data_IF_184666442504
#
_entry.id   IF_184666442504
#
_cell.length_a   1.000
_cell.length_b   1.000
_cell.length_c   1.000
_cell.angle_alpha   90.00
_cell.angle_beta   90.00
_cell.angle_gamma   90.00
#
_symmetry.space_group_name_H-M   'P 1'
#
loop_
_entity.id
_entity.type
_entity.pdbx_description
1 polymer ?
#
# COMPACT_ATOMS: atom_id res chain seq x y z
N UNK A 1 1.18 -1.88 -32.94
CA UNK A 1 0.26 -1.83 -31.94
C UNK A 1 0.30 -0.96 -31.21
N UNK A 2 1.14 -1.95 -30.26
CA UNK A 2 1.37 -1.33 -28.73
C UNK A 2 2.30 0.11 -28.67
N UNK A 3 3.10 0.22 -29.61
CA UNK A 3 3.73 1.39 -29.41
C UNK A 3 3.21 2.67 -29.63
N UNK A 4 2.31 2.52 -30.57
CA UNK A 4 1.04 3.61 -31.20
C UNK A 4 -0.18 4.33 -30.27
N UNK A 5 -0.69 2.97 -29.76
CA UNK A 5 -1.29 2.87 -28.70
C UNK A 5 -0.81 3.64 -27.64
N UNK A 6 0.78 3.17 -26.93
CA UNK A 6 1.52 4.24 -26.06
C UNK A 6 1.36 5.59 -25.90
N UNK A 7 1.68 5.77 -27.01
CA UNK A 7 1.76 7.40 -28.04
C UNK A 7 0.66 7.95 -27.63
N UNK A 8 -0.49 7.76 -27.91
CA UNK A 8 -1.64 8.23 -27.62
C UNK A 8 -2.01 8.34 -26.13
N UNK A 9 -1.63 7.31 -25.71
CA UNK A 9 -1.96 7.35 -24.43
C UNK A 9 -1.10 8.56 -23.43
N UNK A 10 0.09 8.95 -24.18
CA UNK A 10 1.29 10.03 -23.40
C UNK A 10 0.48 11.36 -24.23
N UNK A 11 0.15 11.58 -24.97
CA UNK A 11 -0.47 12.69 -25.65
C UNK A 11 -1.58 12.92 -24.89
N UNK A 12 -2.90 11.78 -24.65
CA UNK A 12 -3.93 12.19 -24.01
C UNK A 12 -3.72 13.33 -22.38
N UNK A 13 -2.87 12.42 -22.04
CA UNK A 13 -1.99 12.75 -20.48
C UNK A 13 -1.84 13.71 -20.46
N UNK A 14 -0.51 14.29 -21.51
CA UNK A 14 0.27 15.52 -21.51
C UNK A 14 -1.21 16.71 -21.60
N UNK A 15 -1.81 16.55 -22.53
CA UNK A 15 -3.04 17.41 -23.17
C UNK A 15 -3.92 17.45 -21.67
N UNK A 16 -4.43 16.63 -20.87
CA UNK A 16 -5.03 16.82 -19.77
C UNK A 16 -3.92 17.24 -18.50
N UNK A 17 -2.78 17.42 -18.56
CA UNK A 17 -1.94 18.05 -17.70
C UNK A 17 -1.74 19.44 -18.17
N UNK A 18 -1.87 19.94 -19.43
CA UNK A 18 -2.01 20.89 -19.72
C UNK A 18 -3.24 22.05 -19.53
N UNK A 19 -4.16 21.51 -19.25
CA UNK A 19 -5.96 21.45 -19.38
C UNK A 19 -5.66 21.82 -18.20
N UNK A 20 -5.68 20.96 -17.19
CA UNK A 20 -5.31 21.42 -15.56
C UNK A 20 -4.84 22.60 -15.41
N UNK A 21 -3.63 22.77 -15.33
CA UNK A 21 -2.97 23.81 -15.21
C UNK A 21 -3.66 24.93 -15.85
N UNK A 22 -4.13 25.24 -16.75
CA UNK A 22 -4.49 26.38 -17.14
C UNK A 22 -5.81 26.32 -16.65
N UNK A 23 -6.69 25.58 -16.00
CA UNK A 23 -7.90 25.78 -15.11
C UNK A 23 -7.57 26.37 -14.20
N UNK A 24 -7.01 25.88 -13.39
CA UNK A 24 -6.48 26.25 -11.98
C UNK A 24 -5.83 27.78 -11.98
N UNK A 25 -5.17 27.71 -12.52
CA UNK A 25 -4.37 29.56 -13.26
C UNK A 25 -5.62 30.36 -13.26
N UNK A 26 -6.58 30.00 -14.19
CA UNK A 26 -7.61 31.05 -14.48
C UNK A 26 -8.82 31.08 -13.44
N UNK A 27 -8.97 29.80 -12.63
CA UNK A 27 -10.23 30.13 -11.78
C UNK A 27 -9.44 30.61 -10.08
N UNK A 28 -8.11 31.34 -10.60
CA UNK A 28 -7.54 32.14 -9.59
C UNK A 28 -7.04 31.46 -8.40
N UNK A 29 -7.40 30.11 -8.05
CA UNK A 29 -7.08 29.46 -6.93
C UNK A 29 -4.83 29.80 -6.99
N UNK A 30 -3.98 30.07 -7.49
CA UNK A 30 -3.00 30.52 -7.20
C UNK A 30 -2.62 31.57 -6.09
N UNK A 31 -1.83 31.51 -5.17
CA UNK A 31 -1.55 32.49 -4.36
C UNK A 31 -2.19 34.09 -4.45
N UNK A 32 -2.62 34.64 -3.57
CA UNK A 32 -3.27 35.78 -3.17
C UNK A 32 -3.00 35.96 -2.23
N UNK A 33 -2.50 37.67 -1.91
CA UNK A 33 -2.78 38.01 -0.48
C UNK A 33 -4.03 38.22 0.28
N UNK A 34 -5.26 38.10 0.21
CA UNK A 34 -6.43 37.87 0.21
C UNK A 34 -7.31 36.23 0.75
N UNK A 35 -6.32 35.29 -0.05
CA UNK A 35 -7.07 34.17 0.39
C UNK A 35 -6.86 33.20 1.60
N UNK A 36 -8.13 33.32 2.21
CA UNK A 36 -8.53 32.94 3.31
C UNK A 36 -7.54 31.19 3.67
N UNK A 37 -7.02 30.81 4.03
CA UNK A 37 -6.48 29.08 4.45
C UNK A 37 -7.65 28.25 5.16
N UNK A 38 -7.79 26.92 4.45
CA UNK A 38 -8.56 25.91 4.79
C UNK A 38 -7.74 24.95 5.18
N UNK A 39 -8.70 24.24 6.21
CA UNK A 39 -7.71 22.63 6.52
C UNK A 39 -8.12 21.74 5.67
N UNK A 40 -7.36 21.05 5.19
CA UNK A 40 -6.90 20.05 4.07
C UNK A 40 -7.89 18.78 4.04
N UNK A 41 -8.82 18.38 3.62
CA UNK A 41 -10.10 17.68 4.35
C UNK A 41 -9.39 16.46 4.45
N UNK A 42 -7.94 15.80 3.96
CA UNK A 42 -7.68 14.45 4.13
C UNK A 42 -6.70 14.40 5.46
N UNK A 43 -6.34 15.56 5.50
CA UNK A 43 -5.33 16.15 6.54
C UNK A 43 -5.43 17.65 7.54
N UNK A 44 -6.76 17.49 8.37
CA UNK A 44 -7.49 18.82 8.79
C UNK A 44 -6.39 19.71 9.56
N UNK A 45 -5.01 18.81 10.23
CA UNK A 45 -3.90 19.85 10.78
C UNK A 45 -3.62 20.69 10.25
N UNK A 46 -3.94 20.39 8.58
CA UNK A 46 -2.66 21.01 7.93
C UNK A 46 -3.64 22.51 6.93
N UNK A 47 -3.44 23.22 7.19
CA UNK A 47 -3.78 24.73 6.86
C UNK A 47 -3.34 24.80 5.65
N UNK A 48 -4.26 25.04 4.28
CA UNK A 48 -3.69 25.45 3.00
C UNK A 48 -4.11 26.67 2.60
N UNK A 49 -3.47 27.03 1.92
CA UNK A 49 -4.13 28.79 1.26
C UNK A 49 -4.47 28.06 -0.31
N UNK A 50 -3.16 28.47 -1.13
CA UNK A 50 -3.38 28.22 -2.56
C UNK A 50 -2.98 26.90 -3.51
N UNK A 51 -3.34 26.73 -4.55
CA UNK A 51 -2.75 25.56 -5.63
C UNK A 51 -1.74 26.25 -5.98
N UNK A 52 -0.89 25.36 -6.04
CA UNK A 52 0.48 25.37 -7.41
C UNK A 52 0.22 25.02 -8.54
N UNK A 53 -0.03 25.90 -9.43
CA UNK A 53 -0.44 25.25 -10.79
C UNK A 53 0.32 24.20 -11.34
N UNK A 54 1.28 25.22 -11.54
CA UNK A 54 2.33 25.07 -12.51
C UNK A 54 3.01 23.48 -12.31
N UNK A 55 3.00 22.92 -10.91
CA UNK A 55 2.98 21.70 -10.02
C UNK A 55 2.38 20.86 -10.63
N UNK A 56 0.85 20.67 -11.01
CA UNK A 56 0.20 20.13 -11.16
C UNK A 56 0.80 19.15 -12.19
N UNK A 57 0.66 17.96 -11.73
CA UNK A 57 0.49 16.45 -12.72
C UNK A 57 -0.55 15.61 -13.11
N UNK A 58 -0.37 14.83 -14.19
CA UNK A 58 -1.55 13.71 -14.83
C UNK A 58 -0.77 12.77 -14.25
N UNK A 59 -1.08 11.45 -13.72
CA UNK A 59 -1.00 10.25 -13.78
C UNK A 59 -1.60 9.32 -15.02
N UNK A 60 -0.43 8.36 -15.43
CA UNK A 60 -0.84 7.84 -16.35
C UNK A 60 -1.81 6.44 -15.51
N UNK A 61 -3.35 6.48 -15.87
CA UNK A 61 -4.30 5.18 -15.19
C UNK A 61 -5.79 5.51 -15.88
N UNK A 62 -6.26 4.40 -15.96
CA UNK A 62 -7.62 4.15 -16.39
C UNK A 62 -8.37 5.92 -16.19
N UNK A 63 -8.03 6.20 -14.78
CA UNK A 63 -9.33 7.42 -14.11
C UNK A 63 -8.33 8.58 -14.12
N UNK A 64 -6.78 8.95 -14.73
CA UNK A 64 -6.20 9.49 -14.94
C UNK A 64 -6.03 10.88 -13.37
N UNK A 65 -5.52 10.12 -12.61
CA UNK A 65 -5.83 10.79 -11.36
C UNK A 65 -4.85 11.87 -11.47
N UNK A 66 -5.29 13.44 -10.39
CA UNK A 66 -4.18 14.96 -10.87
C UNK A 66 -3.56 14.87 -9.47
N UNK A 67 -2.21 15.07 -9.53
CA UNK A 67 -1.62 15.35 -8.16
C UNK A 67 -1.54 17.13 -8.40
N UNK A 68 -2.03 17.57 -7.23
CA UNK A 68 -2.12 18.85 -6.89
C UNK A 68 -1.24 19.13 -6.17
N UNK A 69 -0.98 20.43 -5.88
CA UNK A 69 0.40 20.91 -5.09
C UNK A 69 -0.62 22.31 -3.95
N UNK A 70 -0.56 22.30 -3.06
CA UNK A 70 -1.11 23.53 -2.02
C UNK A 70 0.30 23.97 -1.63
N UNK A 71 0.29 25.55 -1.31
CA UNK A 71 1.28 26.14 -0.48
C UNK A 71 0.69 25.43 1.25
N UNK A 72 1.21 25.38 1.88
CA UNK A 72 1.14 25.23 3.49
C UNK A 72 0.65 26.94 4.31
N UNK A 73 -0.20 26.92 5.16
CA UNK A 73 0.01 28.67 5.88
C UNK A 73 1.20 28.15 7.01
N UNK A 74 1.92 30.13 6.94
CA UNK A 74 3.09 29.75 7.61
C UNK A 74 3.86 28.97 7.59
N UNK A 75 4.50 27.84 6.99
CA UNK A 75 5.07 27.37 6.00
C UNK A 75 6.35 26.87 4.57
N UNK A 76 7.61 26.98 4.39
CA UNK A 76 7.73 26.99 3.28
C UNK A 76 7.91 25.50 2.56
N UNK A 77 6.70 25.47 2.94
CA UNK A 77 6.63 23.35 2.47
C UNK A 77 5.24 23.74 1.59
N UNK A 78 5.07 22.63 0.82
CA UNK A 78 3.98 22.42 0.11
C UNK A 78 3.44 21.03 0.80
N UNK A 79 1.84 21.07 0.26
CA UNK A 79 0.88 19.99 1.01
C UNK A 79 1.11 19.57 -0.83
N UNK A 80 0.86 17.83 -0.71
CA UNK A 80 0.68 17.15 -2.26
C UNK A 80 -0.82 15.86 -1.96
N UNK A 81 -1.64 16.45 -2.95
CA UNK A 81 -2.76 15.24 -2.93
C UNK A 81 -3.33 14.62 -4.30
N UNK A 82 -3.19 13.22 -4.47
CA UNK A 82 -3.96 13.01 -5.53
C UNK A 82 -5.72 13.39 -5.43
N UNK A 83 -5.82 13.85 -6.93
CA UNK A 83 -7.37 14.09 -6.73
C UNK A 83 -7.76 13.24 -7.93
N UNK A 84 -9.18 12.12 -7.65
CA UNK A 84 -9.11 11.30 -8.23
C UNK A 84 -10.88 11.60 -9.35
N UNK A 85 -11.05 11.42 -10.22
CA UNK A 85 -12.63 11.74 -10.69
C UNK A 85 -13.10 10.95 -11.64
N UNK A 86 -14.48 10.02 -11.39
CA UNK A 86 -15.00 9.34 -12.01
C UNK A 86 -14.84 7.51 -11.37
N UNK A 87 -14.60 7.62 -10.34
CA UNK A 87 -14.18 6.35 -9.56
C UNK A 87 -14.64 7.06 -7.92
N UNK A 88 -15.03 5.84 -7.10
CA UNK A 88 -15.64 5.18 -6.12
C UNK A 88 -14.58 5.22 -4.97
N UNK A 89 -14.14 6.35 -4.21
CA UNK A 89 -13.07 6.02 -3.23
C UNK A 89 -13.72 5.25 -2.21
N UNK A 90 -15.07 5.47 -2.06
CA UNK A 90 -15.09 4.65 -0.50
C UNK A 90 -14.63 2.80 0.04
N UNK A 91 -13.98 2.57 -1.21
CA UNK A 91 -14.18 1.20 -1.27
C UNK A 91 -12.50 1.29 -0.21
N UNK A 92 -11.04 2.32 -1.14
CA UNK A 92 -10.42 2.53 -0.94
C UNK A 92 -10.06 3.38 0.73
N UNK A 93 -11.08 3.73 0.96
CA UNK A 93 -11.11 4.25 1.98
C UNK A 93 -11.48 3.88 3.37
N UNK A 94 -12.24 2.78 3.32
CA UNK A 94 -12.56 1.54 3.83
C UNK A 94 -11.47 0.67 4.18
N UNK A 95 -10.61 0.02 3.10
CA UNK A 95 -9.44 -0.43 3.42
C UNK A 95 -8.37 0.08 3.86
N UNK A 96 -8.02 1.63 4.00
CA UNK A 96 -7.23 2.38 4.63
C UNK A 96 -7.71 2.82 6.28
N UNK A 97 -8.89 3.01 6.60
CA UNK A 97 -9.17 2.69 7.79
C UNK A 97 -9.11 1.63 8.31
N UNK A 98 -9.39 0.16 7.68
CA UNK A 98 -8.94 -1.08 8.20
C UNK A 98 -7.79 -1.60 8.48
N UNK A 99 -6.33 -0.34 7.72
CA UNK A 99 -5.29 -0.73 7.68
C UNK A 99 -5.05 0.40 8.70
N UNK A 100 -4.93 1.55 9.23
CA UNK A 100 -5.18 2.00 10.46
C UNK A 100 -5.58 1.59 11.34
N UNK A 101 -6.89 0.86 11.24
CA UNK A 101 -6.87 -0.13 12.95
C UNK A 101 -6.17 -1.19 13.06
N UNK A 102 -5.48 -2.21 12.11
CA UNK A 102 -4.99 -2.81 12.54
C UNK A 102 -2.89 -2.44 12.85
N UNK A 103 -2.61 -1.53 12.48
CA UNK A 103 -0.99 -0.62 12.66
C UNK A 103 -1.65 -0.31 14.20
N UNK A 104 -2.81 0.03 14.42
CA UNK A 104 -2.89 0.50 15.68
C UNK A 104 -3.17 -0.68 16.66
N UNK A 105 -3.72 -1.78 16.60
CA UNK A 105 -3.65 -3.18 17.01
C UNK A 105 -2.59 -3.60 17.38
N UNK A 106 -1.28 -3.64 15.92
CA UNK A 106 0.30 -4.34 16.16
C UNK A 106 0.96 -2.93 17.38
N UNK A 107 0.54 -1.40 17.43
CA UNK A 107 1.52 -1.08 18.03
C UNK A 107 0.85 -0.85 19.62
N UNK A 108 -0.20 -1.43 20.14
CA UNK A 108 -0.86 -1.97 21.36
C UNK A 108 0.31 -3.08 21.83
N UNK A 109 0.61 -3.68 21.11
CA UNK A 109 1.32 -4.92 21.29
C UNK A 109 2.74 -4.85 21.44
N UNK A 110 3.33 -3.93 21.21
CA UNK A 110 4.44 -3.43 20.92
C UNK A 110 5.24 -3.66 19.73
N UNK A 111 4.34 -4.08 18.42
CA UNK A 111 4.59 -4.63 17.01
C UNK A 111 4.20 -3.30 16.13
N UNK A 112 5.64 -2.67 15.94
CA UNK A 112 5.16 -1.37 14.92
C UNK A 112 5.48 -2.12 13.78
N UNK A 113 5.32 -2.28 12.59
CA UNK A 113 5.54 -2.38 11.40
C UNK A 113 5.89 -1.51 10.67
N UNK A 114 6.29 -0.56 10.82
CA UNK A 114 6.53 0.59 9.91
C UNK A 114 5.61 0.33 8.53
N UNK A 115 4.23 0.56 8.98
CA UNK A 115 3.18 0.59 8.06
C UNK A 115 2.38 2.31 7.44
N UNK A 116 2.50 2.58 6.72
CA UNK A 116 2.10 3.87 6.04
C UNK A 116 0.18 4.00 5.67
N UNK A 117 0.09 4.07 6.55
CA UNK A 117 -1.44 4.48 6.44
C UNK A 117 -2.22 5.92 6.07
N UNK A 118 -1.85 5.84 5.15
CA UNK A 118 -2.16 7.36 3.94
C UNK A 118 -3.78 7.61 4.04
N UNK A 119 -3.91 8.73 3.89
CA UNK A 119 -5.54 9.15 4.19
C UNK A 119 -6.17 9.22 2.71
N UNK A 120 -7.08 9.00 2.87
CA UNK A 120 -7.95 9.04 1.47
C UNK A 120 -9.69 9.15 1.94
N UNK A 121 -10.18 10.02 1.72
CA UNK A 121 -11.19 10.49 1.57
C UNK A 121 -12.64 10.78 0.31
N UNK A 122 -13.55 10.16 0.01
CA UNK A 122 -14.11 10.00 -0.86
C UNK A 122 -15.28 11.38 -0.10
N UNK A 123 -15.08 12.33 -2.06
CA UNK A 123 -15.62 13.71 -1.39
C UNK A 123 -17.08 13.90 -2.19
N UNK A 124 -16.73 13.00 -3.30
CA UNK A 124 -18.43 12.46 -3.36
C UNK A 124 -18.48 11.02 -4.13
N UNK A 125 -20.02 10.52 -4.31
CA UNK A 125 -19.95 9.06 -4.93
C UNK A 125 -18.80 8.97 -5.99
N UNK A 126 -18.35 9.51 -6.96
CA UNK A 126 -17.44 9.35 -7.82
C UNK A 126 -16.40 10.17 -7.87
N UNK A 127 -15.70 10.47 -6.73
CA UNK A 127 -14.66 11.68 -6.54
C UNK A 127 -14.43 11.37 -5.18
N UNK A 128 -12.61 11.72 -5.13
CA UNK A 128 -12.28 11.70 -3.57
C UNK A 128 -10.58 12.21 -4.14
N UNK A 129 -10.53 12.57 -2.64
CA UNK A 129 -8.90 12.89 -2.12
C UNK A 129 -8.16 12.03 -1.80
N UNK A 130 -6.90 11.48 -1.93
CA UNK A 130 -5.72 10.86 -1.85
C UNK A 130 -4.75 11.75 -1.31
N UNK A 131 -3.72 11.60 0.01
CA UNK A 131 -2.92 11.85 0.60
C UNK A 131 -1.62 11.15 -0.03
N UNK A 132 -0.74 12.02 -0.94
CA UNK A 132 0.35 11.82 -1.75
C UNK A 132 1.49 10.88 -0.79
N UNK A 133 1.79 9.98 -0.87
CA UNK A 133 2.92 9.69 0.17
C UNK A 133 4.43 10.00 -0.60
N UNK A 134 4.99 10.94 0.31
CA UNK A 134 6.34 11.57 -0.18
C UNK A 134 7.59 10.30 -0.88
N UNK A 135 8.22 10.88 -1.27
CA UNK A 135 9.21 10.06 -2.11
C UNK A 135 9.07 8.21 -2.14
N UNK A 136 8.01 8.24 -2.33
CA UNK A 136 7.52 7.28 -3.06
C UNK A 136 8.03 6.57 -4.32
N UNK A 137 8.03 5.38 -4.67
CA UNK A 137 7.89 5.30 -6.50
C UNK A 137 7.09 3.63 -6.13
N UNK A 138 6.80 3.43 -7.38
CA UNK A 138 5.83 2.09 -7.79
C UNK A 138 7.31 1.11 -7.68
N UNK A 139 6.77 -0.40 -6.98
CA UNK A 139 7.94 -1.02 -7.58
C UNK A 139 8.49 -1.39 -9.00
N UNK A 140 7.45 -1.21 -9.94
CA UNK A 140 8.09 -1.32 -11.56
C UNK A 140 9.11 -0.56 -11.62
N UNK A 141 8.60 0.75 -10.84
CA UNK A 141 9.86 2.11 -11.85
C UNK A 141 11.21 1.35 -11.06
N UNK A 142 10.96 1.08 -9.46
CA UNK A 142 12.27 1.13 -8.94
C UNK A 142 13.09 0.07 -9.72
N UNK A 143 12.58 -1.14 -10.30
CA UNK A 143 13.31 -1.95 -10.36
C UNK A 143 13.92 -1.76 -11.98
N UNK A 144 13.26 -1.03 -12.78
CA UNK A 144 13.06 -0.43 -14.25
C UNK A 144 14.53 0.40 -14.21
N UNK A 145 14.74 1.41 -13.19
CA UNK A 145 15.53 2.22 -13.03
C UNK A 145 17.17 1.90 -12.00
N UNK A 146 16.90 0.69 -11.53
CA UNK A 146 17.83 0.03 -10.46
C UNK A 146 18.71 -1.58 -11.24
N UNK A 147 18.27 -1.66 -12.16
CA UNK A 147 18.98 -2.61 -12.87
C UNK A 147 18.09 -3.71 -11.94
N UNK A 148 16.96 -4.19 -11.72
CA UNK A 148 16.40 -4.95 -11.21
C UNK A 148 16.63 -5.10 -9.78
N UNK A 149 16.79 -4.12 -9.28
CA UNK A 149 17.52 -4.30 -7.58
C UNK A 149 17.01 -3.55 -6.55
N UNK A 150 16.22 -3.81 -5.41
CA UNK A 150 15.64 -2.61 -4.72
C UNK A 150 16.96 -2.00 -3.66
N UNK A 151 17.83 -3.26 -3.59
CA UNK A 151 19.32 -3.02 -2.54
C UNK A 151 19.92 -1.84 -3.59
N UNK A 152 19.99 -1.83 -5.14
CA UNK A 152 20.74 -0.76 -5.71
C UNK A 152 19.66 1.01 -5.71
N UNK A 153 18.23 0.49 -5.38
CA UNK A 153 17.74 2.06 -5.09
C UNK A 153 18.00 2.23 -3.73
N UNK A 154 18.07 1.57 -2.98
CA UNK A 154 18.65 2.05 -1.32
C UNK A 154 19.78 2.41 -1.33
N UNK A 155 20.89 2.07 -1.86
CA UNK A 155 22.12 2.38 -2.36
C UNK A 155 22.28 3.70 -2.49
N UNK A 156 21.27 3.82 -3.82
CA UNK A 156 21.29 5.49 -4.56
C UNK A 156 20.80 6.54 -2.94
N UNK A 157 20.08 6.32 -2.58
CA UNK A 157 18.69 7.17 -1.86
C UNK A 157 19.40 6.78 -0.15
N UNK A 158 19.74 6.02 0.17
CA UNK A 158 20.55 5.82 1.55
C UNK A 158 21.83 5.28 1.41
N UNK A 159 22.68 5.91 1.61
CA UNK A 159 24.33 5.06 1.51
C UNK A 159 24.64 5.23 2.62
N UNK A 160 25.59 4.16 3.29
CA UNK A 160 25.76 4.43 4.74
C UNK A 160 27.08 3.65 4.33
N UNK A 161 28.44 4.02 4.30
CA UNK A 161 29.74 3.09 4.07
C UNK A 161 29.84 2.40 5.51
N UNK A 162 30.28 0.95 5.52
CA UNK A 162 30.48 0.54 6.53
C UNK A 162 29.03 -0.05 6.99
N UNK A 163 28.64 0.12 6.83
CA UNK A 163 26.84 -0.59 7.09
C UNK A 163 26.91 -1.87 5.91
N UNK A 164 25.94 -2.46 6.41
CA UNK A 164 25.73 -4.33 6.03
C UNK A 164 25.01 -3.74 3.99
N UNK A 165 25.21 -4.20 3.06
CA UNK A 165 24.65 -3.59 2.42
C UNK A 165 25.20 -2.15 1.42
N UNK A 166 26.14 -1.69 1.99
CA UNK A 166 26.29 -0.23 2.20
C UNK A 166 25.03 0.91 2.05
N UNK A 167 24.01 0.26 2.72
CA UNK A 167 22.67 1.64 3.03
C UNK A 167 22.58 1.21 4.53
N UNK A 168 22.04 2.32 4.78
CA UNK A 168 21.65 2.89 6.34
C UNK A 168 20.75 1.53 6.80
N UNK A 169 20.58 1.42 8.25
CA UNK A 169 20.41 0.29 8.43
C UNK A 169 18.88 0.03 9.07
N UNK A 170 18.44 1.21 9.13
CA UNK A 170 16.97 1.80 9.61
C UNK A 170 16.20 1.94 8.32
N UNK A 171 16.63 2.09 7.37
CA UNK A 171 16.10 1.87 5.42
C UNK A 171 15.80 0.20 5.68
N UNK A 172 16.60 -0.17 5.48
CA UNK A 172 16.45 -1.99 5.77
C UNK A 172 15.47 -2.56 6.72
N UNK A 173 15.52 -2.19 7.94
CA UNK A 173 15.00 -2.38 8.99
C UNK A 173 13.24 -2.06 8.82
N UNK A 174 13.02 -0.79 8.28
CA UNK A 174 11.58 -0.31 7.72
C UNK A 174 10.80 -1.26 6.42
N UNK A 175 12.21 -1.26 5.17
CA UNK A 175 11.71 -2.32 4.57
C UNK A 175 11.12 -3.78 5.10
N UNK A 176 11.97 -4.52 5.43
CA UNK A 176 11.67 -5.70 6.32
C UNK A 176 10.11 -5.64 7.16
N UNK A 177 10.40 -4.66 7.61
CA UNK A 177 9.37 -4.52 9.04
C UNK A 177 7.53 -4.66 7.85
N UNK A 178 8.12 -3.11 7.00
CA UNK A 178 6.25 -2.56 6.17
C UNK A 178 6.12 -3.78 5.26
N UNK A 179 7.12 -4.57 4.58
CA UNK A 179 7.02 -5.60 3.98
C UNK A 179 6.39 -6.84 4.50
N UNK A 180 6.89 -7.07 6.01
CA UNK A 180 5.86 -8.10 6.75
C UNK A 180 4.47 -7.36 6.97
N UNK A 181 4.27 -6.05 7.29
CA UNK A 181 3.17 -5.12 7.21
C UNK A 181 2.22 -5.72 6.15
N UNK A 182 2.48 -5.54 5.38
CA UNK A 182 1.75 -5.28 4.20
C UNK A 182 1.51 -6.86 3.50
N UNK A 183 2.14 -7.72 3.56
CA UNK A 183 1.72 -9.05 3.00
C UNK A 183 0.88 -9.40 4.02
N UNK A 184 0.78 -9.77 5.64
CA UNK A 184 -0.27 -9.99 6.64
C UNK A 184 -1.38 -9.15 6.17
N UNK A 185 -1.51 -7.59 5.98
CA UNK A 185 -2.46 -7.08 5.96
C UNK A 185 -3.43 -7.25 4.96
N UNK A 186 -2.68 -7.05 3.43
CA UNK A 186 -3.63 -7.60 2.34
C UNK A 186 -3.31 -9.23 2.19
N UNK A 187 -3.39 -10.08 2.88
CA UNK A 187 -4.16 -11.73 3.14
C UNK A 187 -4.88 -11.48 3.82
N UNK A 188 -5.17 -10.67 5.05
CA UNK A 188 -6.26 -11.16 6.24
C UNK A 188 -7.56 -9.87 4.80
N UNK A 189 -7.13 -8.61 4.62
CA UNK A 189 -8.35 -8.16 3.79
C UNK A 189 -8.74 -8.77 2.40
N UNK A 190 -7.98 -9.38 1.99
CA UNK A 190 -8.06 -10.43 0.46
C UNK A 190 -7.83 -9.58 -0.58
N UNK A 191 -6.66 -8.41 -0.49
CA UNK A 191 -6.63 -7.89 -1.71
C UNK A 191 -5.88 -8.30 -2.81
N UNK A 192 -6.97 -8.30 -3.94
CA UNK A 192 -6.48 -8.59 -5.16
C UNK A 192 -6.11 -7.43 -6.00
N UNK A 193 -5.80 -8.00 -7.07
CA UNK A 193 -4.73 -7.40 -8.20
C UNK A 193 -3.48 -6.73 -7.37
N UNK A 194 -2.79 -7.36 -7.33
CA UNK A 194 -1.47 -7.02 -6.52
C UNK A 194 -0.25 -7.21 -7.73
N UNK A 195 0.05 -5.92 -8.65
CA UNK A 195 0.67 -6.02 -9.30
C UNK A 195 2.36 -4.91 -8.96
N UNK A 196 3.20 -4.81 -9.73
CA UNK A 196 4.32 -4.21 -9.71
C UNK A 196 4.07 -2.41 -9.19
N UNK A 197 2.76 -2.28 -10.11
CA UNK A 197 2.91 -0.77 -10.02
C UNK A 197 1.82 -0.68 -8.53
N UNK A 198 1.47 -1.17 -7.58
CA UNK A 198 0.22 -1.18 -7.10
C UNK A 198 1.15 -0.94 -5.55
N UNK A 199 2.51 -1.81 -5.75
CA UNK A 199 3.41 -1.98 -4.91
C UNK A 199 4.21 -0.86 -4.66
N UNK A 200 4.30 0.05 -3.51
CA UNK A 200 5.20 1.30 -3.52
C UNK A 200 6.27 1.21 -2.58
N UNK A 201 7.47 1.72 -2.61
CA UNK A 201 8.53 1.82 -1.83
C UNK A 201 8.79 3.28 -1.80
N UNK A 202 9.13 3.84 -0.75
CA UNK A 202 10.10 5.23 -0.09
C UNK A 202 11.42 5.04 -0.01
N UNK A 203 11.65 6.41 -0.54
CA UNK A 203 13.33 6.39 -0.01
C UNK A 203 13.84 5.92 1.46
N UNK A 204 12.85 6.04 2.16
CA UNK A 204 13.22 5.92 3.41
C UNK A 204 12.94 4.25 3.95
N UNK A 205 12.66 3.38 3.25
CA UNK A 205 12.45 1.67 3.34
C UNK A 205 11.10 1.65 3.38
N UNK A 206 10.00 2.30 3.77
CA UNK A 206 8.82 1.56 4.05
C UNK A 206 7.96 1.50 2.53
N UNK A 207 7.55 0.59 2.83
CA UNK A 207 6.88 -0.74 2.01
C UNK A 207 5.61 -0.06 2.02
N UNK A 208 4.62 0.16 1.26
CA UNK A 208 2.77 0.30 1.05
C UNK A 208 2.79 -0.15 -0.14
N UNK A 209 0.73 -0.52 0.08
CA UNK A 209 -0.06 -1.27 -0.92
C UNK A 209 -0.58 0.17 -1.44
N UNK A 210 -0.87 0.54 -2.96
CA UNK A 210 -2.02 1.66 -3.39
C UNK A 210 -2.90 0.52 -3.83
N UNK A 211 -4.02 1.36 -4.56
CA UNK A 211 -5.49 0.64 -5.08
C UNK A 211 -5.79 -0.52 -4.63
N UNK A 212 -7.39 -0.24 -3.77
CA UNK A 212 -8.40 -0.92 -3.52
C UNK A 212 -9.28 -1.86 -4.09
N UNK A 213 -9.04 -1.53 -5.20
CA UNK A 213 -10.47 -1.74 -6.84
C UNK A 213 -10.60 -2.96 -6.58
N UNK A 214 -10.00 -4.41 -6.05
CA UNK A 214 -10.21 -5.83 -5.70
C UNK A 214 -10.02 -5.51 -4.02
N UNK A 215 -11.35 -6.24 -3.28
CA UNK A 215 -10.98 -6.95 -1.98
C UNK A 215 -12.28 -7.77 -1.49
N UNK A 216 -11.44 -8.37 -0.31
CA UNK A 216 -12.71 -9.60 0.24
C UNK A 216 -12.25 -10.65 -0.91
N UNK A 217 -11.28 -10.66 -1.06
CA UNK A 217 -11.27 -12.07 -2.10
C UNK A 217 -11.24 -12.10 -3.12
N UNK A 218 -11.61 -11.01 -4.03
CA UNK A 218 -12.12 -10.62 -5.59
C UNK A 218 -10.44 -10.43 -6.21
N UNK A 219 -10.57 -11.24 -7.35
CA UNK A 219 -9.23 -10.84 -8.12
C UNK A 219 -9.69 -11.23 -9.60
N UNK A 220 -9.24 -10.09 -10.17
CA UNK A 220 -9.40 -10.05 -12.06
C UNK A 220 -8.55 -11.94 -12.37
N UNK A 221 -7.78 -12.30 -11.93
CA UNK A 221 -7.01 -13.42 -12.17
C UNK A 221 -7.80 -15.13 -11.33
N UNK A 222 -7.64 -15.73 -11.91
CA UNK A 222 -8.81 -17.57 -11.81
C UNK A 222 -7.63 -17.83 -10.35
N UNK A 223 -6.67 -17.49 -10.16
CA UNK A 223 -5.90 -17.95 -8.98
C UNK A 223 -4.59 -17.39 -8.57
N UNK A 224 -5.46 -16.33 -7.84
CA UNK A 224 -4.28 -15.33 -7.25
C UNK A 224 -3.29 -15.70 -5.88
N UNK A 225 -2.44 -15.47 -5.48
CA UNK A 225 -1.19 -16.44 -4.61
C UNK A 225 -1.99 -15.12 -3.51
N UNK A 226 -1.54 -15.38 -2.69
CA UNK A 226 -2.40 -15.42 -1.00
C UNK A 226 -2.13 -13.80 -0.46
N UNK A 227 -0.70 -13.82 -1.41
CA UNK A 227 -0.55 -12.60 -1.77
C UNK A 227 0.86 -12.04 -2.27
N UNK A 228 1.29 -10.89 -2.77
CA UNK A 228 2.68 -10.97 -3.85
C UNK A 228 3.60 -10.10 -2.74
N UNK A 229 4.50 -11.53 -2.65
CA UNK A 229 5.82 -11.20 -2.63
C UNK A 229 6.85 -11.28 -3.31
N UNK A 230 7.57 -10.91 -3.92
CA UNK A 230 8.43 -11.22 -5.36
C UNK A 230 9.67 -11.78 -4.54
N UNK A 231 10.27 -12.00 -5.90
CA UNK A 231 11.98 -12.46 -5.42
C UNK A 231 12.16 -11.36 -5.67
N UNK A 232 12.56 -10.00 -5.79
CA UNK A 232 13.11 -8.60 -5.96
C UNK A 232 12.84 -8.48 -4.10
N UNK A 233 11.72 -8.59 -3.99
CA UNK A 233 11.64 -7.86 -2.73
C UNK A 233 12.81 -8.97 -1.49
N UNK A 234 12.42 -10.40 -1.40
CA UNK A 234 13.73 -11.04 -0.96
C UNK A 234 14.78 -10.95 -1.16
N UNK A 235 15.33 -10.58 -2.40
CA UNK A 235 16.74 -10.22 -2.49
C UNK A 235 16.95 -8.51 -2.14
N UNK A 236 16.10 -7.90 -2.05
CA UNK A 236 15.53 -6.36 -1.50
C UNK A 236 15.89 -6.77 0.20
N UNK A 237 15.86 -8.29 1.10
CA UNK A 237 16.33 -8.27 2.62
C UNK A 237 17.72 -8.78 2.08
N UNK A 238 18.38 -9.09 1.14
CA UNK A 238 19.53 -10.08 1.29
C UNK A 238 19.29 -11.34 0.81
N UNK A 239 18.24 -11.60 0.60
CA UNK A 239 17.85 -13.36 -0.10
C UNK A 239 17.53 -14.09 1.21
N UNK A 240 16.85 -14.97 0.72
CA UNK A 240 15.89 -16.02 1.75
C UNK A 240 17.25 -16.80 3.17
N UNK A 241 18.34 -16.42 2.75
CA UNK A 241 19.00 -16.88 3.52
C UNK A 241 19.50 -16.03 4.62
N UNK A 242 19.21 -14.66 4.67
CA UNK A 242 19.81 -13.90 5.43
C UNK A 242 19.21 -13.27 6.50
N UNK A 243 19.35 -12.76 7.74
CA UNK A 243 19.29 -12.58 9.22
C UNK A 243 17.52 -11.60 8.86
N UNK A 244 17.66 -10.61 7.86
CA UNK A 244 16.75 -9.73 7.33
C UNK A 244 15.39 -11.06 6.97
N UNK A 245 15.31 -11.58 6.10
CA UNK A 245 14.58 -12.48 5.63
C UNK A 245 13.79 -13.33 6.59
N UNK A 246 14.74 -14.04 7.37
CA UNK A 246 14.44 -14.39 8.58
C UNK A 246 13.63 -13.42 9.31
N UNK A 247 14.14 -12.26 9.85
CA UNK A 247 12.73 -11.40 10.44
C UNK A 247 11.60 -10.82 10.22
N UNK A 248 12.10 -11.03 8.61
CA UNK A 248 10.37 -10.73 7.89
C UNK A 248 9.11 -11.66 8.22
N UNK A 249 9.93 -13.14 8.28
CA UNK A 249 9.46 -14.56 8.36
C UNK A 249 8.37 -14.43 10.10
N UNK A 250 9.48 -14.03 10.67
CA UNK A 250 8.85 -13.52 12.25
C UNK A 250 8.08 -12.44 12.63
N UNK A 251 8.10 -11.69 11.94
CA UNK A 251 7.72 -10.49 12.24
C UNK A 251 6.00 -10.10 11.40
N UNK A 252 6.29 -11.43 10.24
CA UNK A 252 4.85 -11.96 9.90
C UNK A 252 4.00 -12.69 10.68
N UNK A 253 4.72 -13.68 11.02
CA UNK A 253 4.13 -14.95 12.02
C UNK A 253 3.19 -13.98 13.08
N UNK A 254 4.37 -13.19 13.65
CA UNK A 254 3.93 -12.08 15.11
C UNK A 254 3.05 -11.72 14.71
N UNK A 255 2.59 -10.37 13.56
CA UNK A 255 1.92 -9.97 13.29
C UNK A 255 0.39 -10.70 13.25
N UNK A 256 0.25 -11.52 12.20
CA UNK A 256 -1.05 -12.34 11.80
C UNK A 256 -1.31 -13.14 13.54
N UNK A 257 -0.64 -13.85 14.57
CA UNK A 257 -0.81 -14.00 15.60
C UNK A 257 -1.33 -12.92 16.30
N UNK A 258 -1.18 -11.61 16.58
CA UNK A 258 -1.36 -9.99 16.98
C UNK A 258 -3.07 -10.02 17.07
N UNK A 259 -3.05 -9.70 15.21
CA UNK A 259 -4.44 -9.23 14.68
C UNK A 259 -5.52 -10.45 14.91
N UNK A 260 -5.01 -11.82 14.73
CA UNK A 260 -5.97 -13.05 14.91
C UNK A 260 -6.84 -12.64 16.50
N UNK A 261 -6.10 -12.23 17.17
CA UNK A 261 -6.47 -12.15 18.66
C UNK A 261 -7.26 -10.80 19.02
N UNK A 262 -7.21 -9.75 17.47
CA UNK A 262 -8.18 -9.18 17.63
C UNK A 262 -9.64 -9.37 16.22
N UNK A 263 -9.60 -10.05 15.99
CA UNK A 263 -10.20 -10.48 14.63
C UNK A 263 -11.69 -10.13 15.35
N UNK A 264 -12.71 -10.15 16.35
CA UNK A 264 -13.54 -9.97 16.54
C UNK A 264 -14.05 -8.28 16.01
N UNK A 265 -13.28 -7.29 16.54
CA UNK A 265 -13.00 -5.94 16.26
C UNK A 265 -13.05 -5.42 15.05
N UNK A 266 -12.45 -6.36 14.31
CA UNK A 266 -12.32 -6.32 12.52
C UNK A 266 -13.42 -6.76 11.78
N UNK A 267 -13.64 -7.57 12.40
CA UNK A 267 -14.99 -7.93 11.70
C UNK A 267 -16.20 -7.19 11.85
N UNK A 268 -16.97 -6.78 13.32
CA UNK A 268 -17.70 -6.12 13.84
C UNK A 268 -17.60 -4.80 12.98
N UNK A 269 -16.65 -4.46 12.42
CA UNK A 269 -16.26 -2.96 12.22
C UNK A 269 -16.99 -3.02 10.50
N UNK A 270 -16.62 -4.25 10.18
CA UNK A 270 -17.16 -4.70 9.04
C UNK A 270 -18.47 -5.13 8.44
N UNK A 271 -19.14 -5.26 9.69
CA UNK A 271 -20.53 -5.99 9.86
C UNK A 271 -21.56 -4.52 9.44
N UNK A 272 -20.72 -3.60 10.10
CA UNK A 272 -21.20 -2.17 10.14
C UNK A 272 -21.61 -1.64 9.19
N UNK A 273 -19.81 -2.12 8.22
CA UNK A 273 -20.13 -1.54 6.96
C UNK A 273 -21.22 -1.87 5.76
N UNK A 274 -21.58 -3.12 6.07
CA UNK A 274 -22.34 -4.06 4.88
C UNK A 274 -23.68 -3.37 4.13
N UNK A 275 -24.05 -2.25 4.94
CA UNK A 275 -25.00 -1.38 4.39
C UNK A 275 -24.68 -0.32 3.87
N UNK A 276 -23.42 -0.12 3.54
CA UNK A 276 -22.49 0.78 3.19
C UNK A 276 -22.30 1.15 1.64
N UNK A 277 -23.47 0.41 0.93
CA UNK A 277 -23.22 0.66 -0.60
C UNK A 277 -22.03 0.20 -0.77
N UNK A 278 -20.98 -0.14 -0.70
CA UNK A 278 -19.82 -0.13 -1.46
C UNK A 278 -19.61 -1.80 -2.10
N UNK A 279 -18.85 -1.46 -3.30
CA UNK A 279 -19.31 -2.51 -4.17
C UNK A 279 -18.76 -3.97 -4.27
N UNK A 280 -17.23 -4.24 -3.45
CA UNK A 280 -17.14 -5.69 -3.24
C UNK A 280 -17.73 -5.96 -1.70
N UNK A 281 -18.25 -4.91 -1.15
CA UNK A 281 -18.57 -5.41 0.08
C UNK A 281 -19.99 -5.94 0.31
N UNK A 282 -20.98 -5.06 -0.35
CA UNK A 282 -22.19 -5.12 -0.24
C UNK A 282 -23.25 -5.45 -1.57
N UNK A 283 -22.38 -5.29 -2.54
CA UNK A 283 -22.79 -5.19 -4.33
C UNK A 283 -22.49 -6.87 -5.24
N UNK A 284 -21.80 -7.41 -4.14
CA UNK A 284 -21.50 -9.09 -4.69
C UNK A 284 -22.55 -9.88 -5.04
N UNK A 285 -22.51 -9.98 -6.84
CA UNK A 285 -23.52 -11.07 -7.20
C UNK A 285 -23.26 -12.31 -6.75
N UNK A 286 -22.42 -12.70 -6.12
CA UNK A 286 -22.26 -14.16 -5.66
C UNK A 286 -21.84 -14.31 -4.13
N UNK A 287 -22.46 -13.21 -3.36
CA UNK A 287 -22.41 -13.51 -1.77
C UNK A 287 -22.79 -11.89 -1.28
N UNK A 288 -23.93 -12.32 0.03
CA UNK A 288 -24.09 -11.22 0.57
C UNK A 288 -23.09 -10.32 1.39
N UNK A 289 -23.15 -9.28 1.76
CA UNK A 289 -22.26 -8.99 2.94
C UNK A 289 -21.70 -9.96 4.20
N UNK A 290 -22.64 -10.52 4.67
CA UNK A 290 -22.08 -11.90 5.63
C UNK A 290 -21.51 -12.79 4.98
N UNK A 291 -21.86 -13.34 3.53
CA UNK A 291 -20.57 -13.99 3.02
C UNK A 291 -19.36 -13.28 2.69
N UNK A 292 -19.26 -11.74 2.16
CA UNK A 292 -17.65 -11.34 2.57
C UNK A 292 -17.38 -11.53 3.23
N UNK A 293 -17.69 -10.89 4.78
CA UNK A 293 -17.37 -10.95 6.06
C UNK A 293 -17.08 -12.41 6.32
N UNK A 294 -17.75 -13.50 6.37
CA UNK A 294 -17.09 -14.67 6.52
C UNK A 294 -16.05 -15.40 5.70
N UNK A 295 -15.91 -15.02 4.22
CA UNK A 295 -14.54 -15.22 3.66
C UNK A 295 -12.95 -14.55 4.65
N UNK A 296 -13.23 -13.11 5.33
CA UNK A 296 -12.46 -12.27 5.75
C UNK A 296 -12.16 -13.08 7.03
N UNK A 297 -13.21 -13.72 8.20
CA UNK A 297 -13.10 -14.54 9.13
C UNK A 297 -12.71 -15.62 8.81
N UNK A 298 -12.64 -16.43 7.68
CA UNK A 298 -11.50 -17.38 6.99
C UNK A 298 -10.36 -17.11 7.39
N UNK A 299 -10.18 -16.21 7.00
CA UNK A 299 -8.69 -15.53 6.84
C UNK A 299 -7.87 -15.11 7.75
N UNK A 300 -8.78 -15.04 8.79
CA UNK A 300 -7.78 -15.11 10.22
C UNK A 300 -7.88 -16.48 11.32
N UNK A 301 -8.61 -17.46 10.41
CA UNK A 301 -8.00 -19.37 10.87
C UNK A 301 -8.16 -19.23 12.30
N UNK A 302 -9.02 -18.60 13.10
CA UNK A 302 -9.50 -18.51 13.95
C UNK A 302 -9.47 -20.40 14.68
N UNK A 303 -9.56 -21.18 13.98
CA UNK A 303 -9.10 -22.76 14.46
C UNK A 303 -8.41 -23.42 14.53
N UNK A 304 -7.30 -22.29 14.59
CA UNK A 304 -5.90 -22.79 14.44
C UNK A 304 -5.37 -22.25 15.97
N UNK A 305 -4.65 -23.21 16.77
CA UNK A 305 -3.61 -22.41 17.61
C UNK A 305 -2.41 -21.64 17.41
N UNK A 306 -1.87 -20.62 18.18
CA UNK A 306 -0.87 -19.83 17.84
C UNK A 306 0.23 -20.50 17.22
N UNK A 307 0.79 -21.41 17.36
CA UNK A 307 1.65 -22.58 16.77
C UNK A 307 1.52 -23.12 15.15
N UNK A 308 -0.08 -23.56 15.03
CA UNK A 308 -0.79 -24.01 13.76
C UNK A 308 -0.11 -22.88 12.53
N UNK A 309 -1.04 -21.43 13.36
CA UNK A 309 -1.03 -20.33 12.88
C UNK A 309 -0.15 -19.84 11.94
N UNK A 310 1.14 -19.96 12.96
CA UNK A 310 2.33 -19.16 12.17
C UNK A 310 3.21 -20.14 11.41
N UNK A 311 2.88 -21.82 11.47
CA UNK A 311 3.48 -22.86 10.60
C UNK A 311 2.27 -22.40 9.29
N UNK A 312 0.92 -21.86 8.95
CA UNK A 312 0.09 -21.72 8.43
C UNK A 312 0.74 -20.65 7.27
N UNK A 313 0.85 -19.65 8.47
CA UNK A 313 1.60 -18.08 7.37
C UNK A 313 2.85 -18.44 7.00
N UNK A 314 3.49 -19.33 7.19
CA UNK A 314 4.86 -19.58 6.80
C UNK A 314 4.90 -20.42 5.29
N UNK A 315 3.77 -21.27 5.72
CA UNK A 315 3.65 -22.36 4.34
C UNK A 315 3.31 -21.40 2.99
N UNK A 316 2.26 -19.99 3.16
CA UNK A 316 1.35 -19.46 2.61
C UNK A 316 3.19 -18.27 2.11
N UNK A 317 3.67 -17.71 3.03
CA UNK A 317 4.96 -17.28 2.58
C UNK A 317 5.86 -17.86 1.17
N UNK A 318 6.21 -19.40 1.51
CA UNK A 318 6.58 -20.30 0.85
C UNK A 318 5.99 -20.31 -0.48
N UNK A 319 4.78 -21.01 -0.65
CA UNK A 319 4.19 -20.42 -1.61
C UNK A 319 3.74 -19.94 -2.44
N UNK A 320 4.00 -18.35 -1.62
CA UNK A 320 4.03 -17.27 -2.82
C UNK A 320 5.12 -16.91 -3.37
N UNK A 321 6.39 -17.39 -3.07
CA UNK A 321 7.91 -17.70 -3.56
C UNK A 321 7.89 -18.85 -4.75
N UNK A 322 7.42 -19.98 -4.16
CA UNK A 322 7.11 -21.12 -4.96
C UNK A 322 6.79 -20.82 -6.24
N UNK A 323 5.65 -20.29 -6.53
CA UNK A 323 4.78 -20.31 -7.56
C UNK A 323 5.93 -19.42 -8.72
N UNK A 324 7.10 -19.35 -8.17
CA UNK A 324 7.97 -18.71 -9.02
C UNK A 324 9.46 -19.54 -9.11
N UNK A 325 9.91 -20.05 -7.88
CA UNK A 325 10.81 -21.21 -7.99
C UNK A 325 10.86 -22.48 -7.07
N UNK A 326 11.81 -23.43 -7.25
CA UNK A 326 11.55 -24.48 -6.34
C UNK A 326 12.37 -24.94 -5.15
N UNK A 327 13.04 -23.74 -4.49
CA UNK A 327 14.32 -24.21 -3.88
C UNK A 327 13.98 -23.78 -2.12
N UNK A 328 12.95 -23.64 -1.79
CA UNK A 328 12.63 -23.36 -0.47
C UNK A 328 11.94 -24.26 1.07
N UNK A 329 11.66 -25.49 0.02
CA UNK A 329 11.89 -26.06 1.45
C UNK A 329 12.50 -26.18 2.78
N UNK A 330 14.16 -25.74 2.48
CA UNK A 330 15.06 -26.06 4.04
C UNK A 330 14.69 -25.00 4.89
N UNK A 331 14.04 -23.87 4.84
CA UNK A 331 14.12 -22.57 5.68
C UNK A 331 13.43 -23.05 6.35
N UNK A 332 12.08 -24.19 6.88
CA UNK A 332 11.14 -24.57 7.34
C UNK A 332 12.24 -25.25 8.64
N UNK A 333 13.31 -26.20 8.58
CA UNK A 333 13.86 -26.88 9.46
C UNK A 333 14.62 -25.92 10.29
N UNK A 334 15.43 -24.64 9.83
CA UNK A 334 16.11 -23.87 10.26
C UNK A 334 15.84 -22.80 11.55
N UNK A 335 14.30 -22.28 11.16
CA UNK A 335 13.79 -21.68 11.95
C UNK A 335 12.97 -22.07 12.81
N UNK A 336 12.64 -23.42 13.21
CA UNK A 336 12.18 -24.32 14.04
C UNK A 336 13.09 -24.82 14.91
N UNK A 337 14.20 -24.71 14.53
CA UNK A 337 15.77 -25.57 15.48
C UNK A 337 16.31 -24.27 16.41
N UNK A 338 16.37 -23.18 15.32
CA UNK A 338 16.46 -21.84 16.18
C UNK A 338 16.16 -21.33 17.35
N UNK A 339 14.51 -21.23 17.45
CA UNK A 339 13.85 -21.00 18.70
C UNK A 339 13.53 -22.26 19.27
N UNK A 340 14.48 -23.85 19.46
CA UNK A 340 14.68 -24.37 20.56
C UNK A 340 15.92 -23.47 21.39
#
# INVERSE_FOLDING_TARGET
MDVQLSYLSKAKQIAKEMHIRSVLAKEGYGPSPSRISFPMPCAPEIMVNSVIPEKAKVFKSAVYPALIEFNVEHVLKSYRVLMKTGDDLRQDQLAMMMTKLMDRLLKRVSLDLCITPYSIIATSPSSGIVEFVEQSMPLSAVLANHNNSILQFFQSYAPQKGAKYDVRPDVISNFVRSVAGGCVLTYLMGVGDRHLDNLMITKTGRFFHIDFGFMFGRDPKPLPPAFRLTQQMVDGMGGSESAEYRQFCSLACQAFNALRKSAGLVLNLLHLMSDAGIEDLSNNPSADADGVIAKVEERFRLDLTDEQAERFFLTLINDSLSAYAPRFMDIMHSIAVARR
#
